data_IF_909257855547
#
_entry.id   IF_909257855547
#
_cell.length_a   1.000
_cell.length_b   1.000
_cell.length_c   1.000
_cell.angle_alpha   90.00
_cell.angle_beta   90.00
_cell.angle_gamma   90.00
#
_symmetry.space_group_name_H-M   'P 1'
#
loop_
_entity.id
_entity.type
_entity.pdbx_description
1 polymer ?
#
# COMPACT_ATOMS: atom_id res chain seq x y z
N UNK A 1 21.23 -9.38 5.18
CA UNK A 1 20.09 -8.90 3.56
C UNK A 1 20.61 -7.76 2.86
N UNK A 2 21.55 -7.67 2.13
CA UNK A 2 22.12 -6.35 1.85
C UNK A 2 21.28 -5.48 0.98
N UNK A 3 21.86 -4.48 1.29
CA UNK A 3 21.23 -3.40 0.39
C UNK A 3 21.37 -3.15 -0.64
N UNK A 4 19.93 -2.86 -1.83
CA UNK A 4 20.64 -2.01 -3.04
C UNK A 4 20.72 -1.40 -3.20
N UNK A 5 22.45 -1.03 -3.82
CA UNK A 5 23.04 0.53 -4.07
C UNK A 5 22.34 1.58 -4.73
N UNK A 6 21.98 2.28 -4.74
CA UNK A 6 21.51 3.67 -5.24
C UNK A 6 22.48 3.86 -6.64
N UNK A 7 22.23 3.64 -7.50
CA UNK A 7 23.06 4.11 -9.06
C UNK A 7 22.02 4.65 -10.03
N UNK A 8 22.44 6.02 -9.86
CA UNK A 8 21.90 7.05 -10.56
C UNK A 8 21.61 6.34 -12.31
N UNK A 9 20.48 6.52 -12.88
CA UNK A 9 20.11 6.28 -14.46
C UNK A 9 20.86 6.87 -15.25
N UNK A 10 22.17 6.65 -15.89
CA UNK A 10 22.56 7.69 -16.83
C UNK A 10 22.70 6.73 -18.00
N UNK A 11 22.28 7.06 -19.15
CA UNK A 11 21.91 6.69 -20.65
C UNK A 11 23.42 6.41 -21.27
N UNK A 12 24.53 6.62 -20.60
CA UNK A 12 26.25 6.31 -21.33
C UNK A 12 25.80 4.94 -20.75
N UNK A 13 25.30 4.13 -19.82
CA UNK A 13 25.77 2.83 -18.96
C UNK A 13 25.20 2.02 -19.76
N UNK A 14 24.58 2.09 -20.69
CA UNK A 14 23.88 0.46 -21.35
C UNK A 14 24.45 0.04 -22.45
N UNK A 15 25.73 0.51 -22.39
CA UNK A 15 26.82 0.05 -23.90
C UNK A 15 26.43 -1.92 -23.61
N UNK A 16 25.90 -2.41 -22.68
CA UNK A 16 26.18 -4.16 -22.99
C UNK A 16 24.57 -4.26 -23.70
N UNK A 17 23.65 -3.42 -23.78
CA UNK A 17 22.53 -3.47 -24.96
C UNK A 17 22.90 -3.49 -26.27
N UNK A 18 24.11 -2.03 -26.25
CA UNK A 18 23.72 -1.67 -27.52
C UNK A 18 25.13 -3.10 -28.28
N UNK A 19 26.24 -3.47 -27.14
CA UNK A 19 26.83 -4.33 -27.81
C UNK A 19 25.88 -5.86 -28.38
N UNK A 20 24.60 -6.37 -27.62
CA UNK A 20 23.36 -7.15 -27.83
C UNK A 20 22.86 -6.60 -29.34
N UNK A 21 22.80 -5.39 -29.63
CA UNK A 21 21.85 -4.15 -30.50
C UNK A 21 20.59 -4.48 -30.25
N UNK A 22 20.56 -4.36 -29.24
CA UNK A 22 19.39 -4.09 -27.95
C UNK A 22 19.10 -2.55 -27.44
N UNK A 23 17.90 -1.95 -28.02
CA UNK A 23 17.27 -0.70 -26.62
C UNK A 23 16.22 -1.16 -26.17
N UNK A 24 16.15 -0.40 -24.66
CA UNK A 24 15.21 -0.65 -23.53
C UNK A 24 13.79 -0.05 -24.47
N UNK A 25 12.79 -0.49 -24.23
CA UNK A 25 12.15 -1.93 -23.51
C UNK A 25 13.03 -3.31 -24.10
N UNK A 26 13.23 -3.97 -22.75
CA UNK A 26 13.90 -5.41 -23.41
C UNK A 26 14.06 -6.43 -22.61
N UNK A 27 13.34 -7.61 -22.89
CA UNK A 27 12.96 -8.69 -22.08
C UNK A 27 14.62 -9.99 -21.78
N UNK A 28 13.99 -10.84 -20.97
CA UNK A 28 14.92 -11.91 -21.10
C UNK A 28 15.09 -12.62 -22.52
N UNK A 29 14.16 -12.88 -22.97
CA UNK A 29 13.93 -13.63 -24.37
C UNK A 29 14.53 -12.82 -25.06
N UNK A 30 13.97 -11.69 -25.57
CA UNK A 30 15.05 -10.54 -26.19
C UNK A 30 16.35 -10.38 -26.32
N UNK A 31 17.16 -10.48 -25.13
CA UNK A 31 18.43 -10.73 -24.51
C UNK A 31 18.62 -12.00 -25.10
N UNK A 32 18.22 -12.91 -24.69
CA UNK A 32 18.73 -14.60 -25.39
C UNK A 32 18.77 -14.69 -26.96
N UNK A 33 17.83 -14.00 -27.37
CA UNK A 33 17.77 -13.97 -28.76
C UNK A 33 18.73 -13.43 -29.58
N UNK A 34 19.10 -12.78 -28.99
CA UNK A 34 19.70 -11.59 -29.56
C UNK A 34 21.35 -12.22 -29.63
N UNK A 35 21.74 -12.57 -28.18
CA UNK A 35 22.71 -13.50 -28.13
C UNK A 35 23.04 -14.84 -29.03
N UNK A 36 21.94 -15.70 -28.91
CA UNK A 36 22.32 -16.90 -30.14
C UNK A 36 22.45 -16.26 -31.33
N UNK A 37 22.01 -15.20 -31.90
CA UNK A 37 21.92 -14.63 -32.93
C UNK A 37 23.33 -14.25 -33.16
N UNK A 38 23.74 -13.48 -32.81
CA UNK A 38 25.57 -12.93 -31.97
C UNK A 38 26.45 -13.63 -31.68
N UNK A 39 26.24 -14.78 -30.94
CA UNK A 39 27.50 -15.99 -30.81
C UNK A 39 27.62 -16.72 -31.76
N UNK A 40 26.41 -17.31 -32.99
CA UNK A 40 26.50 -17.87 -34.18
C UNK A 40 27.33 -17.33 -35.27
N UNK A 41 27.87 -15.71 -35.37
CA UNK A 41 28.34 -15.52 -35.87
C UNK A 41 29.90 -14.98 -35.68
N UNK A 42 29.94 -15.09 -34.37
CA UNK A 42 31.36 -14.67 -33.74
C UNK A 42 32.12 -16.16 -33.10
N UNK A 43 31.43 -17.27 -33.40
CA UNK A 43 31.82 -18.14 -32.95
C UNK A 43 34.00 -18.71 -33.63
N UNK A 44 34.52 -19.16 -32.45
CA UNK A 44 35.91 -19.22 -32.64
C UNK A 44 36.25 -20.14 -34.17
N UNK A 45 35.47 -21.05 -34.71
CA UNK A 45 35.10 -22.01 -35.17
C UNK A 45 34.46 -21.49 -36.70
N UNK A 46 33.85 -20.34 -36.62
CA UNK A 46 33.80 -19.45 -38.09
C UNK A 46 34.72 -18.42 -37.96
N UNK A 47 35.90 -18.53 -37.26
CA UNK A 47 36.62 -16.72 -37.12
C UNK A 47 36.82 -16.07 -36.94
N UNK A 48 36.10 -15.85 -35.46
CA UNK A 48 35.96 -15.29 -34.11
C UNK A 48 36.92 -14.88 -33.54
N UNK A 49 37.44 -13.58 -33.00
CA UNK A 49 38.44 -13.43 -32.20
C UNK A 49 37.78 -13.80 -30.40
N UNK A 50 38.58 -14.28 -30.14
CA UNK A 50 38.11 -14.59 -28.37
C UNK A 50 37.76 -13.52 -27.64
N UNK A 51 38.54 -12.71 -28.01
CA UNK A 51 38.63 -11.01 -27.28
C UNK A 51 37.11 -10.85 -27.44
N UNK A 52 36.38 -10.61 -28.18
CA UNK A 52 35.10 -10.44 -28.98
C UNK A 52 34.02 -11.59 -28.46
N UNK A 53 34.49 -12.63 -28.69
CA UNK A 53 33.42 -13.61 -27.80
C UNK A 53 33.21 -13.21 -26.54
N UNK A 54 34.20 -13.16 -25.87
CA UNK A 54 34.30 -12.92 -24.35
C UNK A 54 33.13 -11.31 -23.82
N UNK A 55 33.95 -10.65 -24.87
CA UNK A 55 32.42 -9.15 -24.57
C UNK A 55 31.38 -9.15 -24.68
N UNK A 56 30.73 -10.20 -25.78
CA UNK A 56 29.59 -10.98 -25.93
C UNK A 56 29.29 -11.50 -24.84
N UNK A 57 29.72 -12.54 -24.17
CA UNK A 57 28.90 -13.34 -23.05
C UNK A 57 29.01 -12.14 -22.05
N UNK A 58 29.89 -11.31 -22.08
CA UNK A 58 30.06 -10.52 -20.80
C UNK A 58 28.92 -9.43 -21.07
N UNK A 59 28.40 -9.04 -22.25
CA UNK A 59 27.70 -8.35 -22.21
C UNK A 59 25.98 -8.54 -22.18
N UNK A 60 25.72 -9.98 -22.39
CA UNK A 60 24.82 -11.06 -22.34
C UNK A 60 24.53 -11.30 -20.80
N UNK A 61 25.39 -11.13 -19.83
CA UNK A 61 25.18 -11.49 -18.61
C UNK A 61 24.76 -10.16 -17.84
N UNK A 62 25.02 -9.24 -18.09
CA UNK A 62 24.90 -7.56 -17.44
C UNK A 62 23.51 -7.46 -18.36
N UNK A 63 23.70 -7.95 -19.46
CA UNK A 63 21.41 -7.73 -20.26
C UNK A 63 20.51 -8.44 -19.44
N UNK A 64 21.16 -9.78 -19.32
CA UNK A 64 20.24 -10.56 -18.54
C UNK A 64 20.09 -10.19 -17.29
N UNK A 65 20.65 -9.30 -16.26
CA UNK A 65 20.65 -9.44 -14.89
C UNK A 65 19.36 -7.84 -14.95
N UNK A 66 19.92 -6.46 -16.15
CA UNK A 66 19.07 -5.60 -16.31
C UNK A 66 17.75 -5.79 -16.73
N UNK A 67 17.53 -7.18 -17.33
CA UNK A 67 16.17 -7.25 -18.30
C UNK A 67 15.40 -8.22 -16.88
N UNK A 68 16.29 -8.57 -16.03
CA UNK A 68 15.44 -9.36 -14.96
C UNK A 68 14.92 -8.30 -13.65
N UNK A 69 16.15 -7.11 -13.44
CA UNK A 69 15.82 -6.17 -12.69
C UNK A 69 14.61 -5.30 -13.50
N UNK A 70 14.80 -5.10 -14.71
CA UNK A 70 13.06 -4.32 -15.06
C UNK A 70 11.93 -5.11 -15.01
N UNK A 71 11.97 -6.24 -15.32
CA UNK A 71 10.78 -7.09 -15.34
C UNK A 71 10.61 -7.35 -13.73
N UNK A 72 11.49 -7.58 -13.07
CA UNK A 72 11.02 -7.56 -11.46
C UNK A 72 10.14 -6.10 -11.04
N UNK A 73 10.76 -5.03 -11.38
CA UNK A 73 10.47 -3.86 -11.19
C UNK A 73 9.00 -3.80 -11.92
N UNK A 74 8.67 -3.67 -13.15
CA UNK A 74 7.49 -4.09 -14.00
C UNK A 74 6.24 -4.70 -13.36
N UNK A 75 6.89 -6.05 -12.80
CA UNK A 75 5.96 -6.90 -11.97
C UNK A 75 5.62 -6.04 -10.86
N UNK A 76 6.11 -5.54 -9.91
CA UNK A 76 6.38 -4.92 -8.74
C UNK A 76 4.87 -3.81 -9.55
N UNK A 77 5.49 -2.65 -10.12
CA UNK A 77 4.77 -1.65 -10.44
C UNK A 77 3.52 -2.17 -11.27
N UNK A 78 3.23 -3.35 -11.90
CA UNK A 78 1.66 -3.99 -12.07
C UNK A 78 1.35 -4.36 -10.82
N UNK A 79 1.36 -4.96 -9.82
CA UNK A 79 0.86 -5.35 -8.49
C UNK A 79 0.79 -3.59 -8.04
N UNK A 80 1.32 -2.69 -7.66
CA UNK A 80 0.64 -1.15 -7.54
C UNK A 80 -0.17 -0.70 -8.51
N UNK A 81 -0.34 -0.55 -9.36
CA UNK A 81 -0.99 -0.16 -10.23
C UNK A 81 -2.92 -1.09 -9.86
N UNK A 82 -2.80 -2.07 -10.02
CA UNK A 82 -3.74 -2.62 -9.80
C UNK A 82 -4.30 -2.62 -8.40
N UNK A 83 -3.21 -2.08 -6.96
CA UNK A 83 -3.85 -2.16 -5.67
C UNK A 83 -4.25 -0.31 -5.71
N UNK A 84 -3.57 0.19 -6.38
CA UNK A 84 -3.97 1.99 -6.81
C UNK A 84 -5.65 2.32 -7.13
N UNK A 85 -5.50 0.81 -8.28
CA UNK A 85 -6.86 1.18 -9.21
C UNK A 85 -8.21 0.47 -8.00
N UNK A 86 -7.46 -0.71 -7.07
CA UNK A 86 -8.57 -0.82 -6.23
C UNK A 86 -8.90 0.17 -4.66
N UNK A 87 -7.50 0.91 -4.56
CA UNK A 87 -7.59 1.62 -3.53
C UNK A 87 -8.61 2.70 -3.83
N UNK A 88 -8.76 3.34 -5.29
CA UNK A 88 -9.73 4.19 -5.78
C UNK A 88 -10.83 3.87 -5.58
N UNK A 89 -10.99 2.46 -6.23
CA UNK A 89 -12.47 2.23 -5.69
C UNK A 89 -12.91 1.82 -4.57
N UNK A 90 -12.59 1.82 -3.64
CA UNK A 90 -12.67 2.22 -2.22
C UNK A 90 -13.16 3.62 -1.77
N UNK A 91 -12.28 4.52 -2.43
CA UNK A 91 -12.32 6.10 -1.95
C UNK A 91 -13.80 6.66 -2.41
N UNK A 92 -14.11 5.71 -3.80
CA UNK A 92 -15.17 6.04 -4.55
C UNK A 92 -16.52 5.65 -3.60
N UNK A 93 -16.26 4.65 -3.38
CA UNK A 93 -17.49 3.99 -2.44
C UNK A 93 -17.75 4.67 -1.24
N UNK A 94 -16.47 5.39 -0.56
CA UNK A 94 -17.00 5.93 0.76
C UNK A 94 -17.45 7.33 0.61
N UNK A 95 -16.76 7.90 -0.63
CA UNK A 95 -17.29 9.17 -1.52
C UNK A 95 -19.06 8.98 -1.86
N UNK A 96 -18.91 8.01 -2.47
CA UNK A 96 -20.65 7.65 -2.64
C UNK A 96 -21.64 7.83 -1.37
N UNK A 97 -21.00 7.33 -0.31
CA UNK A 97 -21.84 6.80 1.12
C UNK A 97 -21.74 8.29 1.95
N UNK A 98 -21.27 9.83 1.36
CA UNK A 98 -21.26 10.76 1.59
C UNK A 98 -20.41 10.99 2.50
N UNK A 99 -19.19 9.83 2.73
CA UNK A 99 -18.06 10.07 3.28
C UNK A 99 -16.82 10.30 2.63
N UNK A 100 -16.15 10.84 3.33
CA UNK A 100 -14.34 10.90 3.19
C UNK A 100 -13.54 10.43 3.32
N UNK A 101 -12.29 10.37 2.44
CA UNK A 101 -11.26 9.50 2.94
C UNK A 101 -9.82 10.17 2.88
N UNK A 102 -8.94 10.09 3.55
CA UNK A 102 -7.73 10.95 3.93
C UNK A 102 -6.43 9.83 3.18
N UNK A 103 -5.86 10.11 2.21
CA UNK A 103 -4.80 9.45 1.87
C UNK A 103 -3.24 9.87 2.20
N UNK A 104 -2.52 9.76 2.87
CA UNK A 104 -1.03 9.80 3.26
C UNK A 104 -0.17 9.12 2.79
N UNK A 105 0.82 9.80 1.78
CA UNK A 105 2.00 8.87 1.83
C UNK A 105 3.15 8.44 2.82
N UNK A 106 3.26 7.31 3.18
CA UNK A 106 3.13 6.47 4.13
C UNK A 106 5.03 6.35 4.78
N UNK A 107 6.30 6.48 3.24
CA UNK A 107 7.58 6.41 3.71
C UNK A 107 8.23 7.37 3.16
N UNK A 108 9.20 8.09 3.34
CA UNK A 108 10.05 9.27 3.04
C UNK A 108 11.18 8.59 2.13
N UNK A 109 11.67 7.49 2.29
CA UNK A 109 12.33 6.31 1.88
C UNK A 109 12.13 6.03 0.12
N UNK A 110 10.83 6.47 0.14
CA UNK A 110 10.08 6.23 -1.28
C UNK A 110 10.58 7.51 -2.43
N UNK A 111 10.74 8.79 -1.95
CA UNK A 111 11.07 9.42 -2.93
C UNK A 111 12.69 9.51 -3.26
N UNK A 112 13.49 8.47 -3.01
CA UNK A 112 14.65 7.89 -3.42
C UNK A 112 14.56 7.61 -4.73
N UNK A 113 13.11 6.50 -5.15
CA UNK A 113 12.93 5.92 -6.12
C UNK A 113 12.53 6.62 -7.14
N UNK A 114 12.16 7.50 -7.13
CA UNK A 114 11.65 8.61 -8.15
C UNK A 114 11.07 9.51 -7.57
N UNK A 115 10.53 10.79 -8.28
CA UNK A 115 9.80 11.47 -7.82
C UNK A 115 8.14 11.02 -7.92
N UNK A 116 8.09 10.90 -8.88
CA UNK A 116 6.55 10.45 -9.40
C UNK A 116 6.37 9.42 -9.23
N UNK A 117 6.96 8.74 -8.32
CA UNK A 117 6.51 7.46 -7.80
C UNK A 117 5.96 7.54 -6.30
N UNK A 118 6.51 8.51 -5.54
CA UNK A 118 6.07 8.76 -4.20
C UNK A 118 4.25 8.65 -3.92
N UNK A 119 3.48 8.67 -5.10
CA UNK A 119 2.10 9.31 -4.90
C UNK A 119 1.45 7.89 -4.97
N UNK A 120 2.13 6.70 -5.56
CA UNK A 120 1.68 5.32 -5.50
C UNK A 120 1.71 4.82 -4.32
N UNK A 121 2.17 4.64 -3.55
CA UNK A 121 2.33 4.26 -1.67
C UNK A 121 1.21 4.68 -0.80
N UNK A 122 0.32 5.92 -1.38
CA UNK A 122 -0.48 7.08 -0.66
C UNK A 122 -1.28 5.72 -0.41
N UNK A 123 -1.32 5.49 1.73
CA UNK A 123 -2.20 4.49 1.91
C UNK A 123 -3.32 5.40 2.42
N UNK A 124 -4.83 5.16 2.60
CA UNK A 124 -6.20 5.56 3.21
C UNK A 124 -5.46 5.64 4.55
N UNK A 125 -5.19 6.32 5.68
CA UNK A 125 -4.95 6.61 6.96
C UNK A 125 -6.48 7.46 7.70
N UNK A 126 -7.38 8.22 6.92
CA UNK A 126 -8.62 8.12 7.77
C UNK A 126 -9.80 7.68 6.76
N UNK A 127 -10.85 7.69 7.60
CA UNK A 127 -12.66 7.49 7.23
C UNK A 127 -13.03 8.25 7.94
N UNK A 128 -13.75 9.22 7.38
CA UNK A 128 -15.18 9.79 7.91
C UNK A 128 -16.47 9.78 7.14
N UNK A 129 -17.49 8.73 8.10
CA UNK A 129 -18.90 8.50 7.70
C UNK A 129 -19.47 9.47 8.38
N UNK A 130 -20.38 9.61 8.03
CA UNK A 130 -21.42 10.66 8.19
C UNK A 130 -22.72 10.37 8.15
N UNK A 131 -23.91 10.13 8.85
CA UNK A 131 -25.07 10.26 8.77
C UNK A 131 -26.08 8.37 8.72
N UNK A 132 -27.42 8.73 9.26
CA UNK A 132 -28.45 7.85 8.88
C UNK A 132 -28.12 6.51 8.09
N UNK A 133 -27.60 6.46 6.98
CA UNK A 133 -27.71 5.50 6.02
C UNK A 133 -26.85 5.10 6.09
N UNK A 134 -25.64 5.35 7.10
CA UNK A 134 -23.92 4.40 7.74
C UNK A 134 -24.81 3.42 8.82
N UNK A 135 -24.41 2.02 8.43
CA UNK A 135 -25.08 0.92 9.42
C UNK A 135 -24.32 -0.34 9.10
N UNK A 136 -24.01 -1.11 9.91
CA UNK A 136 -23.72 -2.38 9.85
C UNK A 136 -23.26 -2.78 8.70
N UNK A 137 -23.76 -2.74 7.50
CA UNK A 137 -23.66 -3.06 6.40
C UNK A 137 -22.59 -2.60 5.55
N UNK A 138 -22.55 -1.35 5.83
CA UNK A 138 -21.56 -0.32 5.40
C UNK A 138 -20.33 -0.51 6.17
N UNK A 139 -20.00 -1.10 7.66
CA UNK A 139 -19.12 -1.80 8.08
C UNK A 139 -18.64 -2.79 7.60
N UNK A 140 -19.71 -4.25 7.08
CA UNK A 140 -19.33 -5.42 6.61
C UNK A 140 -18.26 -4.95 4.98
N UNK A 141 -18.83 -3.56 4.55
CA UNK A 141 -18.39 -3.29 2.84
C UNK A 141 -16.55 -3.03 3.70
N UNK A 142 -16.54 -2.34 4.66
CA UNK A 142 -15.45 -1.70 4.83
C UNK A 142 -14.10 -2.78 4.78
N UNK A 143 -14.86 -3.80 5.41
CA UNK A 143 -14.03 -5.48 6.19
C UNK A 143 -13.86 -5.80 5.03
N UNK A 144 -14.67 -5.74 4.05
CA UNK A 144 -14.04 -6.29 2.63
C UNK A 144 -13.19 -6.19 2.20
N UNK A 145 -13.25 -4.78 2.47
CA UNK A 145 -11.91 -3.62 1.69
C UNK A 145 -10.62 -3.77 2.14
N UNK A 146 -10.50 -4.26 4.15
CA UNK A 146 -9.35 -4.01 4.65
C UNK A 146 -8.45 -4.65 4.27
N UNK A 147 -7.68 -5.26 3.04
CA UNK A 147 -6.22 -5.02 2.80
C UNK A 147 -6.23 -3.44 1.71
N UNK A 148 -6.94 -3.24 1.47
CA UNK A 148 -6.35 -1.60 1.03
C UNK A 148 -6.81 -0.84 2.36
N UNK A 149 -7.25 -0.98 3.22
CA UNK A 149 -7.66 -0.31 4.53
C UNK A 149 -6.57 -0.86 5.77
N UNK A 150 -5.35 -1.49 5.55
CA UNK A 150 -4.17 -1.78 6.15
C UNK A 150 -3.42 -0.46 6.89
N UNK A 151 -3.71 0.55 6.38
CA UNK A 151 -3.26 2.19 6.51
C UNK A 151 -4.01 2.43 7.59
N UNK A 152 -5.36 2.39 8.22
CA UNK A 152 -6.63 3.31 8.55
C UNK A 152 -5.82 3.44 10.11
N UNK A 153 -5.69 4.89 10.38
CA UNK A 153 -5.50 5.31 11.57
C UNK A 153 -6.63 5.72 11.94
N UNK A 154 -7.74 6.32 11.99
CA UNK A 154 -8.34 7.31 12.19
C UNK A 154 -10.32 6.52 11.58
N UNK A 155 -10.78 6.55 12.32
CA UNK A 155 -12.68 5.78 11.52
C UNK A 155 -13.02 7.14 12.28
N UNK A 156 -13.98 7.52 11.87
CA UNK A 156 -15.26 8.46 12.29
C UNK A 156 -16.55 7.81 11.58
N UNK A 157 -17.41 7.70 12.73
CA UNK A 157 -18.76 7.11 12.80
C UNK A 157 -19.45 8.34 12.85
N UNK A 158 -20.11 9.07 12.46
CA UNK A 158 -20.51 10.36 12.76
C UNK A 158 -22.20 10.12 12.62
N UNK A 159 -23.22 10.41 13.63
CA UNK A 159 -24.23 10.41 13.60
C UNK A 159 -24.94 9.14 13.07
N UNK A 160 -24.12 8.06 12.97
CA UNK A 160 -24.65 7.01 12.27
C UNK A 160 -25.33 6.05 12.89
N UNK A 161 -26.11 5.25 12.45
CA UNK A 161 -27.27 3.74 12.79
C UNK A 161 -26.35 2.66 12.78
N UNK A 162 -24.77 2.21 12.99
CA UNK A 162 -24.06 1.67 13.48
C UNK A 162 -24.21 1.12 15.07
N UNK A 163 -24.94 -0.64 14.79
CA UNK A 163 -25.14 -0.95 16.55
C UNK A 163 -23.83 -1.50 16.79
N UNK A 164 -24.05 -1.78 18.11
CA UNK A 164 -23.52 -2.74 18.78
C UNK A 164 -22.38 -3.50 18.30
N UNK A 165 -23.46 -4.48 17.56
CA UNK A 165 -22.65 -5.59 16.62
C UNK A 165 -21.96 -5.49 15.18
N UNK A 166 -22.32 -4.06 14.60
CA UNK A 166 -21.54 -3.31 13.52
C UNK A 166 -20.17 -2.83 14.81
N UNK A 167 -20.14 -1.70 15.43
CA UNK A 167 -19.28 -1.38 15.96
C UNK A 167 -18.27 -2.51 16.48
N UNK A 168 -18.93 -3.66 16.70
CA UNK A 168 -17.84 -5.04 17.25
C UNK A 168 -16.72 -5.40 16.39
N UNK A 169 -17.03 -5.40 15.11
CA UNK A 169 -16.61 -5.93 13.38
C UNK A 169 -15.25 -4.86 13.23
N UNK A 170 -15.52 -3.88 13.84
CA UNK A 170 -14.00 -2.52 13.60
C UNK A 170 -12.83 -3.06 14.26
N UNK A 171 -12.99 -4.07 15.17
CA UNK A 171 -11.94 -4.48 15.81
C UNK A 171 -11.11 -5.27 14.76
N UNK A 172 -11.17 -5.52 13.38
CA UNK A 172 -10.29 -6.32 12.52
C UNK A 172 -9.54 -5.12 11.63
N UNK A 173 -9.66 -3.78 12.13
CA UNK A 173 -8.89 -2.76 11.83
C UNK A 173 -7.75 -2.24 12.75
N UNK A 174 -6.73 -3.21 13.10
CA UNK A 174 -6.20 -3.11 14.65
C UNK A 174 -4.89 -1.93 14.40
N UNK A 175 -4.94 -1.22 13.40
CA UNK A 175 -3.82 -0.06 13.58
C UNK A 175 -5.19 1.09 13.66
N UNK A 176 -5.71 1.15 14.12
CA UNK A 176 -6.68 2.28 14.58
C UNK A 176 -6.68 3.10 15.39
N UNK A 177 -5.91 4.11 15.62
CA UNK A 177 -5.93 5.49 16.98
C UNK A 177 -6.57 5.64 17.14
N UNK A 178 -7.67 6.61 16.25
CA UNK A 178 -8.62 7.44 16.77
C UNK A 178 -9.67 6.85 16.18
N UNK A 179 -10.97 6.72 17.59
CA UNK A 179 -12.21 6.05 16.90
C UNK A 179 -13.40 7.18 17.43
N UNK A 180 -13.69 7.64 16.29
CA UNK A 180 -15.44 8.93 16.85
C UNK A 180 -16.18 8.34 16.54
N UNK A 181 -17.21 8.47 17.45
CA UNK A 181 -18.54 8.07 17.61
C UNK A 181 -19.56 9.03 17.88
N UNK A 182 -19.33 10.31 17.62
CA UNK A 182 -20.04 11.03 17.96
C UNK A 182 -20.97 11.53 17.26
N UNK A 183 -22.75 11.45 18.12
CA UNK A 183 -23.71 11.19 17.70
C UNK A 183 -24.47 10.09 17.24
N UNK A 184 -23.65 8.22 17.30
CA UNK A 184 -23.53 7.34 17.13
C UNK A 184 -23.99 6.89 18.94
N UNK A 185 -24.93 5.90 18.70
CA UNK A 185 -25.59 5.06 19.44
C UNK A 185 -24.68 3.86 20.24
N UNK A 186 -24.37 4.01 20.98
CA UNK A 186 -23.72 2.99 21.23
C UNK A 186 -23.40 2.53 22.76
N UNK A 187 -24.22 1.14 22.83
CA UNK A 187 -23.97 0.45 24.64
C UNK A 187 -22.62 0.66 25.11
N UNK A 188 -22.42 0.58 26.59
CA UNK A 188 -21.43 0.41 26.97
C UNK A 188 -20.45 -0.31 26.95
N UNK A 189 -21.07 -1.70 27.25
CA UNK A 189 -20.49 -3.14 27.10
C UNK A 189 -19.96 -3.04 25.29
N UNK A 190 -20.64 -3.21 24.40
CA UNK A 190 -19.93 -3.09 23.19
C UNK A 190 -18.73 -2.01 22.63
N UNK A 191 -18.75 -0.75 23.68
CA UNK A 191 -17.69 0.18 23.34
C UNK A 191 -16.23 -0.44 24.05
N UNK A 192 -16.29 -1.06 25.76
CA UNK A 192 -15.73 -1.88 26.72
C UNK A 192 -15.05 -2.80 26.13
N UNK A 193 -15.61 -3.79 24.77
CA UNK A 193 -15.04 -4.85 24.10
C UNK A 193 -14.33 -4.81 23.13
N UNK A 194 -15.03 -3.55 22.24
CA UNK A 194 -13.89 -2.73 21.44
C UNK A 194 -12.13 -1.97 21.58
N UNK A 195 -12.41 -1.41 22.50
CA UNK A 195 -11.45 -0.89 23.02
C UNK A 195 -10.27 -1.77 23.82
N UNK A 196 -10.94 -2.86 24.08
CA UNK A 196 -10.04 -3.80 24.79
C UNK A 196 -9.27 -4.88 23.46
N UNK A 197 -9.89 -4.53 22.39
CA UNK A 197 -9.47 -4.77 21.14
C UNK A 197 -9.23 -4.46 19.59
N UNK A 198 -8.49 -3.13 20.09
CA UNK A 198 -8.24 -2.59 19.27
C UNK A 198 -6.65 -1.79 20.06
N UNK A 199 -5.55 -2.58 19.66
CA UNK A 199 -4.35 -2.52 20.76
C UNK A 199 -3.33 -1.04 20.34
N UNK A 200 -4.23 -0.29 19.62
CA UNK A 200 -3.22 1.25 19.15
C UNK A 200 -3.84 1.85 19.33
N UNK A 201 -5.78 1.93 19.92
CA UNK A 201 -6.22 2.96 20.18
C UNK A 201 -5.25 4.08 21.37
N UNK A 202 -5.78 5.05 20.53
CA UNK A 202 -5.01 6.06 21.81
C UNK A 202 -5.88 7.34 21.90
N UNK A 203 -6.85 8.04 21.15
CA UNK A 203 -8.38 8.78 21.69
C UNK A 203 -9.78 7.99 20.79
N UNK A 204 -10.39 8.39 21.51
CA UNK A 204 -12.18 8.19 21.32
C UNK A 204 -12.98 9.37 21.73
N UNK A 205 -13.77 9.36 20.81
CA UNK A 205 -14.75 11.17 20.69
C UNK A 205 -16.02 10.27 20.91
N UNK A 206 -16.65 10.76 22.02
CA UNK A 206 -17.95 10.10 22.46
C UNK A 206 -19.16 11.18 22.90
N UNK A 207 -18.83 12.51 21.83
CA UNK A 207 -20.15 13.63 22.18
C UNK A 207 -21.42 12.41 21.32
N UNK A 208 -22.30 13.39 22.60
CA UNK A 208 -23.45 12.72 22.21
C UNK A 208 -23.86 11.33 21.39
N UNK A 209 -23.22 10.46 22.57
CA UNK A 209 -23.74 8.89 22.07
C UNK A 209 -24.18 8.38 23.16
N UNK A 210 -25.04 9.09 24.23
CA UNK A 210 -25.76 8.61 25.31
C UNK A 210 -25.00 7.72 26.30
N UNK A 211 -23.14 7.53 26.42
CA UNK A 211 -22.23 7.65 27.31
C UNK A 211 -22.23 8.65 28.29
N UNK A 212 -23.12 8.04 29.59
CA UNK A 212 -23.27 8.94 30.78
C UNK A 212 -21.28 9.56 31.46
N UNK A 213 -21.87 10.50 32.02
CA UNK A 213 -20.04 11.21 32.94
C UNK A 213 -19.14 10.24 33.14
N UNK A 214 -20.23 9.12 34.01
CA UNK A 214 -19.79 8.05 35.43
C UNK A 214 -18.92 7.01 34.25
N UNK A 215 -19.99 6.95 33.41
CA UNK A 215 -19.27 5.82 32.00
C UNK A 215 -17.97 6.28 31.53
N UNK A 216 -17.90 7.50 31.34
CA UNK A 216 -16.79 7.94 30.54
C UNK A 216 -15.75 8.05 32.03
N UNK A 217 -15.60 8.19 33.18
CA UNK A 217 -15.07 8.47 33.87
C UNK A 217 -14.15 7.09 34.28
N UNK A 218 -15.41 5.82 34.34
CA UNK A 218 -14.89 4.26 33.75
C UNK A 218 -13.92 4.06 33.15
N UNK A 219 -14.20 4.39 31.80
CA UNK A 219 -13.60 4.23 30.81
C UNK A 219 -12.09 4.71 30.57
N UNK A 220 -11.88 5.73 31.75
CA UNK A 220 -10.68 6.88 31.84
C UNK A 220 -9.94 6.38 32.66
N UNK A 221 -10.41 5.70 33.88
CA UNK A 221 -10.02 4.36 34.91
C UNK A 221 -9.37 3.42 34.10
N UNK A 222 -9.94 2.37 33.42
CA UNK A 222 -9.76 1.49 32.81
C UNK A 222 -8.53 1.40 31.52
N UNK A 223 -8.52 2.36 30.69
CA UNK A 223 -7.97 2.90 29.86
C UNK A 223 -6.75 4.11 29.73
N UNK A 224 -6.02 4.28 30.25
CA UNK A 224 -5.06 5.41 31.27
C UNK A 224 -4.55 5.77 29.93
N UNK A 225 -4.07 5.06 28.51
CA UNK A 225 -3.24 5.53 27.52
C UNK A 225 -4.28 6.43 26.29
N UNK A 226 -5.54 5.82 26.84
CA UNK A 226 -6.39 6.37 25.94
C UNK A 226 -7.31 7.54 26.33
N UNK A 227 -7.28 9.00 25.64
CA UNK A 227 -7.63 9.73 25.71
C UNK A 227 -9.21 10.12 25.54
N UNK A 228 -10.17 10.22 26.34
CA UNK A 228 -11.68 10.26 25.67
C UNK A 228 -12.10 11.82 25.88
N UNK A 229 -13.15 12.33 24.96
CA UNK A 229 -13.86 13.59 24.84
C UNK A 229 -15.33 13.11 24.96
#
# INVERSE_FOLDING_TARGET
MSEPSSTEFRPDKLEFLTVLGLAPPVTEEDVKQAYLVKARTAHPDAGGDVAGFKRLQEAYEQATEYARFKASRMQWLSRWVEQYAEQEKVIERIKALGGEAEVKSSDPLTRSIGADFAVVLDKVTSITLRGKQIDDAVIDQLIADRRMLAGLRKLALLETTVSAAGLLKVRVFETIRRLDLTGTKVDQDALEVVLGSLPQIEQVELGDTGIGWASKVKLRLKYRNVTFS
#
